data_IF_460757880306
#
_entry.id   IF_460757880306
#
_cell.length_a   1.000
_cell.length_b   1.000
_cell.length_c   1.000
_cell.angle_alpha   90.00
_cell.angle_beta   90.00
_cell.angle_gamma   90.00
#
_symmetry.space_group_name_H-M   'P 1'
#
loop_
_entity.id
_entity.type
_entity.pdbx_description
1 polymer ?
#
# COMPACT_ATOMS: atom_id res chain seq x y z
N UNK A 1 -58.59 8.63 19.01
CA UNK A 1 -57.49 7.47 19.48
C UNK A 1 -57.48 6.74 17.74
N UNK A 2 -56.39 6.66 17.74
CA UNK A 2 -56.08 6.51 16.22
C UNK A 2 -54.96 5.36 16.27
N UNK A 3 -55.51 4.27 16.18
CA UNK A 3 -54.22 2.91 15.78
C UNK A 3 -53.76 2.66 14.75
N UNK A 4 -52.48 2.54 14.47
CA UNK A 4 -51.85 2.35 13.46
C UNK A 4 -51.10 1.12 13.42
N UNK A 5 -51.88 0.63 12.59
CA UNK A 5 -50.87 -0.63 12.39
C UNK A 5 -50.01 -1.20 11.67
N UNK A 6 -48.41 -1.12 11.91
CA UNK A 6 -47.20 -1.98 11.84
C UNK A 6 -47.33 -2.91 11.21
N UNK A 7 -47.36 -3.45 9.31
CA UNK A 7 -47.16 -4.44 8.79
C UNK A 7 -45.63 -5.18 8.61
N UNK A 8 -45.37 -5.91 8.82
CA UNK A 8 -44.04 -6.62 9.11
C UNK A 8 -43.84 -7.35 7.89
N UNK A 9 -43.00 -6.59 7.08
CA UNK A 9 -42.63 -7.09 5.58
C UNK A 9 -41.49 -7.74 5.61
N UNK A 10 -41.41 -8.94 5.69
CA UNK A 10 -39.84 -10.04 5.74
C UNK A 10 -39.78 -10.18 4.33
N UNK A 11 -38.67 -10.20 3.81
CA UNK A 11 -37.83 -10.38 2.38
C UNK A 11 -36.87 -9.95 1.71
N UNK A 12 -35.72 -9.81 2.42
CA UNK A 12 -34.43 -9.32 2.17
C UNK A 12 -33.91 -11.06 1.28
N UNK A 13 -34.25 -10.78 0.03
CA UNK A 13 -33.45 -10.74 -0.98
C UNK A 13 -32.02 -11.24 -0.83
N UNK A 14 -31.49 -12.07 -1.14
CA UNK A 14 -29.97 -12.59 -1.01
C UNK A 14 -29.23 -12.13 -2.28
N UNK A 15 -28.76 -10.56 -2.58
CA UNK A 15 -27.77 -10.26 -3.22
C UNK A 15 -26.42 -10.25 -3.23
N UNK A 16 -26.49 -11.70 -4.20
CA UNK A 16 -24.79 -11.89 -4.66
C UNK A 16 -23.97 -10.97 -5.13
N UNK A 17 -23.11 -10.07 -4.48
CA UNK A 17 -22.17 -8.78 -4.46
C UNK A 17 -21.37 -9.43 -5.40
N UNK A 18 -20.95 -9.70 -6.87
CA UNK A 18 -20.03 -10.27 -7.09
C UNK A 18 -19.33 -9.04 -7.78
N UNK A 19 -18.42 -8.94 -6.73
CA UNK A 19 -16.80 -8.23 -7.24
C UNK A 19 -15.53 -8.28 -7.92
N UNK A 20 -15.97 -8.20 -8.81
CA UNK A 20 -14.56 -8.17 -10.47
C UNK A 20 -13.80 -6.87 -10.14
N UNK A 21 -12.49 -7.11 -9.62
CA UNK A 21 -11.17 -6.17 -9.50
C UNK A 21 -10.58 -6.53 -10.95
N UNK A 22 -10.86 -5.58 -11.82
CA UNK A 22 -9.90 -5.24 -13.43
C UNK A 22 -8.79 -5.37 -12.67
N UNK A 23 -7.31 -5.41 -13.32
CA UNK A 23 -5.99 -4.72 -13.13
C UNK A 23 -6.06 -4.35 -13.94
N UNK A 24 -6.57 -2.42 -14.91
CA UNK A 24 -5.75 -1.37 -15.66
C UNK A 24 -4.42 -1.81 -16.20
N UNK A 25 -4.01 -3.11 -17.31
CA UNK A 25 -2.69 -2.74 -17.72
C UNK A 25 -2.50 -1.50 -17.73
N UNK A 26 -1.06 -1.23 -17.41
CA UNK A 26 0.05 -0.10 -17.91
C UNK A 26 0.82 -0.45 -18.89
N UNK A 27 1.25 -0.17 -19.71
CA UNK A 27 1.77 -0.24 -21.05
C UNK A 27 3.47 -0.24 -21.10
N UNK A 28 3.94 -0.87 -19.44
CA UNK A 28 5.57 -0.85 -19.43
C UNK A 28 5.92 -2.17 -19.28
N UNK A 29 6.29 -2.95 -20.41
CA UNK A 29 6.99 -3.67 -20.71
C UNK A 29 7.65 -4.76 -19.27
N UNK A 30 6.98 -5.05 -18.24
CA UNK A 30 7.13 -6.10 -17.33
C UNK A 30 5.85 -6.70 -17.55
N UNK A 31 6.64 -8.17 -17.97
CA UNK A 31 6.10 -9.81 -18.26
C UNK A 31 5.48 -10.20 -16.44
N UNK A 32 4.98 -9.58 -15.61
CA UNK A 32 4.28 -10.11 -14.63
C UNK A 32 3.01 -11.21 -14.99
N UNK A 33 3.15 -12.08 -14.76
CA UNK A 33 3.10 -13.68 -15.03
C UNK A 33 0.61 -12.88 -14.00
N UNK A 34 0.11 -12.76 -14.25
CA UNK A 34 -1.17 -11.90 -13.94
C UNK A 34 -2.01 -13.70 -13.64
N UNK A 35 -1.14 -13.89 -12.18
CA UNK A 35 -2.02 -15.33 -11.44
C UNK A 35 -3.56 -14.91 -10.96
N UNK A 36 -5.05 -15.06 -11.89
CA UNK A 36 -5.93 -14.98 -11.35
C UNK A 36 -6.01 -15.67 -10.37
N UNK A 37 -5.92 -15.23 -9.13
CA UNK A 37 -6.75 -15.65 -8.00
C UNK A 37 -8.30 -15.48 -7.51
N UNK A 38 -8.98 -17.19 -7.72
CA UNK A 38 -10.26 -16.94 -7.40
C UNK A 38 -10.99 -17.07 -6.35
N UNK A 39 -11.43 -16.19 -5.40
CA UNK A 39 -11.35 -16.33 -3.98
C UNK A 39 -12.60 -16.94 -3.75
N UNK A 40 -13.57 -18.15 -3.44
CA UNK A 40 -15.01 -18.38 -3.76
C UNK A 40 -15.25 -18.67 -2.21
N UNK A 41 -15.63 -17.69 -1.25
CA UNK A 41 -16.29 -17.60 0.11
C UNK A 41 -17.58 -18.67 -0.06
N UNK A 42 -17.84 -19.85 0.44
CA UNK A 42 -18.84 -20.04 0.54
C UNK A 42 -19.20 -19.44 2.00
N UNK A 43 -20.62 -18.84 2.36
CA UNK A 43 -21.10 -18.98 3.89
C UNK A 43 -21.21 -20.18 4.49
N UNK A 44 -20.70 -20.47 5.42
CA UNK A 44 -21.04 -21.13 6.14
C UNK A 44 -23.10 -21.13 6.56
N UNK A 45 -23.82 -21.93 5.73
CA UNK A 45 -24.85 -23.14 6.13
C UNK A 45 -24.78 -22.96 7.31
N UNK A 46 -25.85 -22.63 8.14
CA UNK A 46 -26.34 -23.11 9.60
C UNK A 46 -26.27 -24.40 9.97
N UNK A 47 -25.88 -25.03 10.91
CA UNK A 47 -25.49 -26.05 11.80
C UNK A 47 -26.13 -27.48 11.27
N UNK A 48 -24.93 -28.12 11.54
CA UNK A 48 -24.93 -29.61 10.93
C UNK A 48 -24.21 -30.29 12.09
N UNK A 49 -24.02 -30.86 13.06
CA UNK A 49 -22.53 -31.10 13.77
C UNK A 49 -22.41 -32.61 12.67
N UNK A 50 -21.29 -32.49 12.38
CA UNK A 50 -20.12 -33.85 12.00
C UNK A 50 -18.74 -33.57 11.45
N UNK A 51 -17.94 -33.63 12.40
CA UNK A 51 -16.53 -34.30 11.66
C UNK A 51 -15.35 -33.33 11.68
N UNK A 52 -14.23 -32.81 11.57
CA UNK A 52 -13.38 -32.26 11.05
C UNK A 52 -12.65 -32.78 9.66
N UNK A 53 -13.34 -32.31 8.57
CA UNK A 53 -12.65 -32.69 7.17
C UNK A 53 -11.30 -31.75 7.14
N UNK A 54 -10.22 -32.55 6.87
CA UNK A 54 -8.84 -31.69 6.51
C UNK A 54 -9.23 -31.10 5.01
N UNK A 55 -9.13 -29.79 5.20
CA UNK A 55 -9.30 -29.14 3.80
C UNK A 55 -7.99 -29.29 2.92
N UNK A 56 -8.15 -30.20 2.15
CA UNK A 56 -7.08 -30.15 0.85
C UNK A 56 -7.07 -29.09 -0.05
N UNK A 57 -5.52 -28.38 -0.54
CA UNK A 57 -6.08 -27.37 -1.26
C UNK A 57 -4.55 -27.90 -2.01
N UNK A 58 -5.71 -27.91 -3.71
CA UNK A 58 -5.06 -28.77 -4.27
C UNK A 58 -4.03 -27.15 -5.26
N UNK A 59 -3.33 -27.14 -5.75
CA UNK A 59 -2.74 -26.23 -6.51
C UNK A 59 -1.94 -26.53 -7.76
N UNK A 60 -2.83 -26.51 -8.71
CA UNK A 60 -2.40 -26.84 -10.22
C UNK A 60 -1.58 -25.51 -11.20
N UNK A 61 -0.43 -25.78 -11.18
CA UNK A 61 0.33 -25.11 -12.12
C UNK A 61 0.86 -25.38 -13.62
N UNK A 62 -0.05 -24.82 -14.57
CA UNK A 62 0.65 -25.34 -16.33
C UNK A 62 1.29 -23.91 -16.32
N UNK A 63 2.56 -24.44 -16.36
CA UNK A 63 3.73 -23.33 -16.98
C UNK A 63 4.28 -23.99 -18.57
N UNK A 64 3.89 -23.24 -19.71
CA UNK A 64 3.94 -23.69 -20.95
C UNK A 64 4.97 -22.42 -21.33
N UNK A 65 6.68 -22.78 -21.30
CA UNK A 65 7.28 -21.53 -21.92
C UNK A 65 7.82 -21.56 -23.33
N UNK A 66 7.65 -20.50 -23.81
CA UNK A 66 7.87 -20.12 -25.07
C UNK A 66 9.49 -18.88 -25.03
N UNK A 67 10.10 -18.99 -25.44
CA UNK A 67 11.16 -18.46 -25.76
C UNK A 67 11.11 -17.33 -27.02
N UNK A 68 11.91 -16.29 -26.91
CA UNK A 68 12.40 -15.47 -28.13
C UNK A 68 12.63 -14.31 -27.37
N UNK A 69 13.22 -14.07 -26.76
CA UNK A 69 13.45 -12.39 -27.08
C UNK A 69 14.88 -12.03 -27.62
N UNK A 70 14.71 -10.99 -28.84
CA UNK A 70 15.96 -10.80 -29.59
C UNK A 70 17.00 -9.73 -29.11
N UNK A 71 18.17 -9.86 -28.69
CA UNK A 71 19.17 -9.40 -28.14
C UNK A 71 19.52 -8.02 -29.41
N UNK A 72 19.28 -6.78 -29.37
CA UNK A 72 19.46 -5.70 -30.11
C UNK A 72 20.77 -5.24 -29.13
N UNK A 73 22.09 -5.20 -29.82
CA UNK A 73 22.29 -4.59 -29.42
C UNK A 73 23.24 -3.58 -29.80
N UNK A 74 23.02 -2.09 -29.65
CA UNK A 74 23.35 -0.87 -30.29
C UNK A 74 24.29 0.15 -29.27
N UNK A 75 25.64 0.05 -29.72
CA UNK A 75 26.71 0.51 -29.31
C UNK A 75 26.42 1.92 -29.12
N UNK A 76 26.11 2.66 -28.24
CA UNK A 76 26.46 4.23 -28.32
C UNK A 76 26.91 4.80 -27.15
N UNK A 77 28.38 4.97 -27.67
CA UNK A 77 29.11 5.50 -27.17
C UNK A 77 29.22 6.86 -27.13
N UNK A 78 28.62 7.19 -26.64
CA UNK A 78 28.24 9.00 -26.68
C UNK A 78 28.89 9.70 -24.95
N UNK A 79 30.57 9.44 -25.10
CA UNK A 79 31.48 10.18 -23.71
C UNK A 79 31.04 11.61 -23.74
N UNK A 80 30.15 12.32 -22.54
CA UNK A 80 30.04 13.44 -22.33
C UNK A 80 30.52 13.69 -21.40
N UNK A 81 30.86 14.55 -20.63
CA UNK A 81 32.08 15.43 -19.92
C UNK A 81 30.87 15.64 -18.90
N UNK A 82 30.76 14.84 -17.94
CA UNK A 82 29.94 15.55 -16.71
C UNK A 82 30.15 16.28 -15.74
N UNK A 83 29.86 17.89 -16.20
CA UNK A 83 30.06 18.85 -15.34
C UNK A 83 29.85 18.67 -14.16
N UNK A 84 30.44 18.48 -13.30
CA UNK A 84 30.49 18.18 -11.82
C UNK A 84 29.59 19.65 -11.22
N UNK A 85 28.44 19.50 -11.46
CA UNK A 85 27.66 21.00 -10.74
C UNK A 85 27.96 20.45 -9.55
N UNK A 86 28.89 20.72 -8.30
CA UNK A 86 28.76 20.93 -6.77
C UNK A 86 27.24 20.96 -6.40
N UNK A 87 26.54 20.31 -6.53
CA UNK A 87 25.13 20.44 -5.84
C UNK A 87 25.62 20.65 -4.58
N UNK A 88 24.78 22.15 -3.99
CA UNK A 88 25.02 22.44 -2.42
C UNK A 88 24.28 21.21 -1.57
N UNK A 89 24.83 20.90 -0.81
CA UNK A 89 24.47 19.80 0.46
C UNK A 89 23.37 20.72 0.83
N UNK A 90 22.22 20.64 0.68
CA UNK A 90 21.11 20.90 1.62
C UNK A 90 21.38 20.24 3.37
N UNK A 91 21.04 21.18 3.53
CA UNK A 91 21.53 21.00 5.43
C UNK A 91 20.32 19.85 5.68
N UNK A 92 20.46 19.13 6.36
CA UNK A 92 19.09 18.01 6.81
C UNK A 92 18.88 18.79 8.26
N UNK A 93 17.73 18.64 7.80
CA UNK A 93 16.23 18.78 8.81
C UNK A 93 17.23 18.25 10.03
N UNK A 94 16.31 18.54 11.25
CA UNK A 94 16.77 18.23 13.05
C UNK A 94 15.69 16.54 12.59
N UNK A 95 14.58 16.86 12.08
CA UNK A 95 13.67 15.19 12.31
C UNK A 95 14.53 14.40 11.45
N UNK A 96 15.11 14.70 10.26
CA UNK A 96 15.73 13.71 9.09
C UNK A 96 16.91 13.11 9.99
N UNK A 97 17.38 13.96 10.72
CA UNK A 97 18.39 13.20 11.42
C UNK A 97 17.93 12.39 12.38
N UNK A 98 17.21 12.59 13.33
CA UNK A 98 16.97 11.77 13.90
C UNK A 98 15.93 10.31 13.69
N UNK A 99 15.31 10.77 12.06
CA UNK A 99 14.77 9.42 11.95
C UNK A 99 15.44 8.16 11.42
N UNK A 100 16.47 8.79 11.42
CA UNK A 100 17.53 7.24 11.17
C UNK A 100 17.83 6.40 12.33
N UNK A 101 18.17 7.50 13.38
CA UNK A 101 17.86 6.88 14.92
C UNK A 101 16.82 5.72 14.95
N UNK A 102 15.45 6.43 14.65
CA UNK A 102 14.07 5.99 15.17
C UNK A 102 14.03 4.74 14.28
N UNK A 103 14.71 4.67 12.79
CA UNK A 103 14.31 3.47 12.20
C UNK A 103 15.55 2.34 12.52
N UNK A 104 16.05 2.67 13.22
CA UNK A 104 17.43 1.76 13.65
C UNK A 104 17.08 1.02 14.40
N UNK A 105 16.64 2.16 15.71
CA UNK A 105 15.82 1.20 17.03
C UNK A 105 14.67 0.41 17.05
N UNK A 106 14.15 0.97 15.76
CA UNK A 106 12.68 0.36 15.38
C UNK A 106 12.96 -1.13 14.96
N UNK A 107 14.02 -1.02 13.87
CA UNK A 107 14.66 -2.61 13.50
C UNK A 107 15.13 -3.36 14.14
N UNK A 108 16.14 -2.53 15.74
CA UNK A 108 16.22 -3.82 16.55
C UNK A 108 15.23 -4.33 17.42
N UNK A 109 14.49 -3.71 18.12
CA UNK A 109 13.52 -3.26 19.24
C UNK A 109 12.09 -4.40 18.89
N UNK A 110 11.61 -4.28 17.39
CA UNK A 110 10.80 -4.99 16.72
C UNK A 110 11.29 -5.93 15.90
N UNK A 111 12.39 -6.21 15.55
CA UNK A 111 13.01 -7.12 15.07
C UNK A 111 11.96 -7.47 13.33
N UNK A 112 11.94 -6.06 12.89
CA UNK A 112 11.25 -5.54 11.51
C UNK A 112 12.18 -5.81 10.50
N UNK A 113 11.50 -6.87 9.79
CA UNK A 113 11.85 -7.14 8.07
C UNK A 113 12.64 -5.45 7.67
N UNK A 114 13.56 -5.57 6.41
CA UNK A 114 14.12 -4.60 5.64
C UNK A 114 13.26 -3.77 4.84
N UNK A 115 12.28 -4.56 4.16
CA UNK A 115 11.18 -3.97 3.83
C UNK A 115 10.75 -3.20 4.33
N UNK A 116 10.03 -3.79 5.73
CA UNK A 116 9.20 -2.59 6.47
C UNK A 116 9.69 -1.62 6.81
N UNK A 117 11.22 -1.70 7.05
CA UNK A 117 11.46 -0.42 7.31
C UNK A 117 11.53 0.34 6.45
N UNK A 118 11.96 0.04 5.10
CA UNK A 118 12.11 0.99 3.97
C UNK A 118 10.65 1.41 3.58
N UNK A 119 9.98 0.82 4.36
CA UNK A 119 8.39 1.15 3.92
C UNK A 119 7.85 2.67 5.09
N UNK A 120 8.37 1.94 6.27
CA UNK A 120 8.09 3.37 7.28
C UNK A 120 9.27 4.28 6.92
N UNK A 121 10.09 4.31 6.38
CA UNK A 121 10.93 5.28 6.17
C UNK A 121 10.57 5.88 5.33
N UNK A 122 9.99 5.67 3.87
CA UNK A 122 9.20 6.27 3.02
C UNK A 122 8.31 7.26 3.28
N UNK A 123 7.17 6.17 4.13
CA UNK A 123 5.96 7.35 4.76
C UNK A 123 6.25 8.22 5.69
N UNK A 124 7.46 8.03 6.79
CA UNK A 124 7.87 9.19 7.46
C UNK A 124 8.42 9.84 6.56
N UNK A 125 9.67 10.11 5.36
CA UNK A 125 10.28 11.00 4.84
C UNK A 125 8.63 12.07 4.02
N UNK A 126 7.54 11.54 3.89
CA UNK A 126 6.38 11.91 3.49
C UNK A 126 5.46 13.05 3.89
N UNK A 127 5.51 12.56 5.33
CA UNK A 127 5.57 13.13 6.71
C UNK A 127 6.41 14.69 6.55
N UNK A 128 7.54 14.48 6.62
CA UNK A 128 8.80 15.76 6.68
C UNK A 128 8.83 16.34 5.92
N UNK A 129 8.67 16.16 4.70
CA UNK A 129 8.63 16.66 3.62
C UNK A 129 7.19 17.59 3.35
N UNK A 130 6.24 17.04 3.99
CA UNK A 130 5.20 17.95 3.63
C UNK A 130 5.11 18.99 4.91
N UNK A 131 5.71 18.51 5.91
CA UNK A 131 6.20 19.23 7.33
C UNK A 131 6.53 20.54 6.98
N UNK A 132 7.81 20.21 6.20
CA UNK A 132 8.74 21.65 6.09
C UNK A 132 8.09 22.37 4.60
N UNK A 133 6.66 22.11 4.43
CA UNK A 133 6.38 23.20 3.64
C UNK A 133 6.13 24.62 4.20
N UNK A 134 5.36 25.65 3.42
CA UNK A 134 5.14 26.57 3.93
C UNK A 134 4.31 27.08 5.30
N UNK A 135 3.89 26.10 5.83
CA UNK A 135 2.91 26.15 7.11
C UNK A 135 3.37 26.17 8.11
N UNK A 136 4.96 25.06 7.84
CA UNK A 136 5.63 25.02 9.62
C UNK A 136 7.20 25.13 9.28
N UNK A 137 7.49 25.60 8.76
CA UNK A 137 9.01 26.53 8.50
C UNK A 137 9.44 26.52 9.89
N UNK A 138 8.92 26.70 10.59
CA UNK A 138 9.54 27.56 11.96
C UNK A 138 9.20 26.58 13.04
N UNK A 139 8.54 25.57 12.79
CA UNK A 139 8.14 24.52 14.03
C UNK A 139 9.31 23.25 14.01
N UNK A 140 10.20 23.14 14.90
CA UNK A 140 11.41 22.32 15.36
C UNK A 140 10.31 21.02 15.71
N UNK A 141 8.86 20.68 15.92
CA UNK A 141 8.51 19.76 16.66
C UNK A 141 6.98 19.53 16.18
N UNK A 142 6.95 18.11 15.48
CA UNK A 142 5.64 18.09 15.29
C UNK A 142 4.27 18.05 16.50
N UNK A 143 3.11 18.90 16.47
CA UNK A 143 2.36 18.86 17.12
C UNK A 143 0.82 17.47 16.94
N UNK A 144 0.29 16.90 18.05
CA UNK A 144 -0.39 16.12 17.37
C UNK A 144 -1.72 16.97 16.27
N UNK A 145 -2.25 18.01 16.32
CA UNK A 145 -3.09 18.82 15.32
C UNK A 145 -2.24 18.82 14.12
N UNK A 146 -0.86 18.75 13.68
CA UNK A 146 -0.06 18.33 12.55
C UNK A 146 -0.05 17.27 11.91
N UNK A 147 -0.25 16.41 13.13
CA UNK A 147 -1.02 14.87 12.49
C UNK A 147 -1.98 14.73 11.83
N UNK A 148 -2.88 15.27 12.51
CA UNK A 148 -4.71 15.33 11.92
C UNK A 148 -4.70 15.87 10.56
N UNK A 149 -4.06 16.77 10.76
CA UNK A 149 -3.89 17.71 9.62
C UNK A 149 -3.45 17.18 7.87
N UNK A 150 -2.57 16.31 8.33
CA UNK A 150 -1.26 15.15 7.41
C UNK A 150 -2.54 14.27 7.18
N UNK A 151 -3.00 13.89 7.83
CA UNK A 151 -3.96 12.87 7.54
C UNK A 151 -5.59 13.26 6.51
N UNK A 152 -5.74 14.79 6.63
CA UNK A 152 -6.23 15.03 6.08
C UNK A 152 -5.84 15.69 4.58
N UNK A 153 -4.75 16.14 4.62
CA UNK A 153 -3.73 16.57 3.85
C UNK A 153 -4.54 14.85 2.51
N UNK A 154 -3.35 13.99 3.17
CA UNK A 154 -3.53 12.19 2.68
C UNK A 154 -4.68 11.84 2.01
N UNK A 155 -6.37 12.42 2.38
CA UNK A 155 -7.38 12.03 2.46
C UNK A 155 -7.87 12.76 1.14
N UNK A 156 -7.44 14.07 1.41
CA UNK A 156 -7.32 15.41 0.21
C UNK A 156 -6.83 14.56 -1.13
N UNK A 157 -5.70 14.27 -1.05
CA UNK A 157 -4.87 12.86 -2.50
C UNK A 157 -6.01 12.18 -2.70
N UNK A 158 -6.83 11.95 -2.54
CA UNK A 158 -7.60 10.10 -2.82
C UNK A 158 -6.49 9.15 -2.27
N UNK A 159 -5.64 9.51 -1.32
CA UNK A 159 -4.97 7.93 -0.73
C UNK A 159 -5.88 7.16 -0.53
N UNK A 160 -5.58 5.76 -0.60
CA UNK A 160 -6.41 4.79 -0.31
C UNK A 160 -6.27 4.58 1.46
N UNK A 161 -7.23 3.93 2.09
CA UNK A 161 -7.25 4.11 4.22
C UNK A 161 -6.58 3.14 4.49
N UNK A 162 -6.46 1.85 3.72
CA UNK A 162 -4.94 1.43 3.52
C UNK A 162 -3.53 1.50 4.26
N UNK A 163 -3.48 2.67 3.33
CA UNK A 163 -1.86 3.27 2.83
C UNK A 163 -2.02 4.57 3.98
N UNK A 164 -3.03 4.89 4.43
CA UNK A 164 -3.69 6.38 5.37
C UNK A 164 -3.07 5.16 6.82
N UNK A 165 -3.46 4.19 7.18
CA UNK A 165 -3.69 3.45 8.22
C UNK A 165 -2.08 3.23 8.54
N UNK A 166 -1.62 2.45 7.45
CA UNK A 166 -0.07 2.54 7.58
C UNK A 166 1.19 3.41 8.04
N UNK A 167 0.95 4.44 7.64
CA UNK A 167 1.23 5.49 7.76
C UNK A 167 1.35 6.04 9.26
N UNK A 168 0.29 5.72 9.77
CA UNK A 168 0.41 5.85 11.76
C UNK A 168 0.69 4.74 12.36
N UNK A 169 1.47 3.32 11.75
CA UNK A 169 1.75 2.62 12.81
C UNK A 169 3.06 2.67 13.24
#
# INVERSE_FOLDING_TARGET
MSTTEYESGAGKENESLDFSVSALSLNNGAAHSCRSINISVSSPGSASLSKPIASQISISGSGSETVGAQIGLESITGDKPQEKKQAGRRKKSLLEQQLKGYLEYTSYERSLSKHTIMAYGRDIQTFVHWYQGDAHKNAPVPKRTDISEYMLHLTRQNQKPSSIARTLA
#
